data_IF_496773524374
#
_entry.id   IF_496773524374
#
_cell.length_a   1.000
_cell.length_b   1.000
_cell.length_c   1.000
_cell.angle_alpha   90.00
_cell.angle_beta   90.00
_cell.angle_gamma   90.00
#
_symmetry.space_group_name_H-M   'P 1'
#
loop_
_entity.id
_entity.type
_entity.pdbx_description
1 polymer ?
#
# COMPACT_ATOMS: atom_id res chain seq x y z
N UNK A 1 4.35 6.80 -19.25
CA UNK A 1 4.59 7.19 -18.44
C UNK A 1 5.16 8.63 -18.56
N UNK A 2 5.10 9.05 -17.17
CA UNK A 2 4.47 10.72 -17.10
C UNK A 2 5.16 10.99 -15.60
N UNK A 3 6.29 11.22 -15.88
CA UNK A 3 6.76 11.46 -14.29
C UNK A 3 7.19 13.62 -14.42
N UNK A 4 7.09 13.85 -15.43
CA UNK A 4 7.49 15.65 -14.81
C UNK A 4 7.23 15.92 -16.37
N UNK A 5 7.46 17.47 -16.89
CA UNK A 5 7.28 18.21 -17.82
C UNK A 5 5.69 18.97 -17.89
N UNK A 6 6.16 19.98 -18.88
CA UNK A 6 4.21 20.19 -19.11
C UNK A 6 3.48 19.52 -20.38
N UNK A 7 2.23 19.46 -19.91
CA UNK A 7 1.72 18.79 -21.00
C UNK A 7 0.43 19.48 -21.11
N UNK A 8 -0.04 20.15 -22.23
CA UNK A 8 -1.17 21.46 -22.55
C UNK A 8 -2.09 20.38 -23.46
N UNK A 9 -1.96 19.46 -24.00
CA UNK A 9 -2.80 18.38 -24.64
C UNK A 9 -3.18 17.45 -23.98
N UNK A 10 -4.22 16.22 -24.44
CA UNK A 10 -4.88 15.94 -23.67
C UNK A 10 -4.01 14.69 -23.87
N UNK A 11 -4.19 13.60 -22.86
CA UNK A 11 -3.35 12.19 -22.88
C UNK A 11 -3.82 11.03 -23.12
N UNK A 12 -2.93 10.28 -24.01
CA UNK A 12 -4.34 8.78 -24.10
C UNK A 12 -3.03 7.64 -23.86
N UNK A 13 -3.89 6.90 -22.97
CA UNK A 13 -3.00 5.35 -23.01
C UNK A 13 -2.78 4.93 -24.03
N UNK A 14 -4.41 4.95 -24.65
CA UNK A 14 -4.09 4.12 -26.38
C UNK A 14 -5.11 4.99 -27.22
N UNK A 15 -4.55 4.93 -28.53
CA UNK A 15 -5.71 5.56 -29.05
C UNK A 15 -5.57 4.63 -30.59
N UNK A 16 -6.47 4.76 -31.27
CA UNK A 16 -6.77 3.55 -32.19
C UNK A 16 -8.11 4.27 -33.08
N UNK A 17 -7.89 3.28 -33.74
CA UNK A 17 -9.03 3.39 -34.98
C UNK A 17 -10.09 2.29 -34.92
N UNK A 18 -9.86 1.45 -34.41
CA UNK A 18 -10.85 0.52 -33.82
C UNK A 18 -10.62 0.13 -31.77
N UNK A 19 -9.77 -0.39 -31.38
CA UNK A 19 -9.81 -1.14 -30.25
C UNK A 19 -8.55 0.15 -29.82
N UNK A 20 -8.63 0.41 -27.99
CA UNK A 20 -7.84 0.98 -27.50
C UNK A 20 -7.79 0.10 -25.95
N UNK A 21 -7.68 -0.91 -25.96
CA UNK A 21 -8.13 -1.52 -24.50
C UNK A 21 -6.77 -1.43 -23.52
N UNK A 22 -7.11 -2.04 -22.49
CA UNK A 22 -5.74 -2.40 -21.85
C UNK A 22 -4.69 -1.67 -21.75
N UNK A 23 -4.96 -0.18 -21.66
CA UNK A 23 -3.73 0.41 -21.86
C UNK A 23 -3.35 0.85 -20.03
N UNK A 24 -2.18 1.24 -19.85
CA UNK A 24 -2.00 1.56 -18.68
C UNK A 24 -1.43 3.12 -18.53
N UNK A 25 -1.49 3.71 -17.62
CA UNK A 25 -0.95 5.36 -17.64
C UNK A 25 -0.64 5.52 -16.59
N UNK A 26 0.97 6.02 -16.16
CA UNK A 26 1.31 6.16 -14.86
C UNK A 26 2.23 7.63 -14.80
N UNK A 27 1.29 7.94 -14.24
CA UNK A 27 1.99 9.34 -13.48
C UNK A 27 2.84 9.42 -11.98
N UNK A 28 4.09 9.84 -11.86
CA UNK A 28 4.59 10.03 -11.04
C UNK A 28 5.11 11.58 -10.90
N UNK A 29 6.26 12.01 -10.00
CA UNK A 29 7.21 12.97 -9.78
C UNK A 29 5.50 14.45 -10.00
N UNK A 30 6.06 15.27 -10.99
CA UNK A 30 5.87 16.78 -10.92
C UNK A 30 5.36 17.15 -12.30
N UNK A 31 4.55 16.56 -12.46
CA UNK A 31 4.25 16.96 -14.27
C UNK A 31 3.31 17.93 -13.96
N UNK A 32 3.18 18.90 -14.76
CA UNK A 32 2.24 20.16 -15.14
C UNK A 32 0.78 19.64 -16.17
N UNK A 33 0.09 19.52 -15.94
CA UNK A 33 -1.23 19.60 -16.87
C UNK A 33 -1.49 20.66 -17.34
N UNK A 34 -2.14 20.86 -18.48
CA UNK A 34 -3.02 22.55 -19.13
C UNK A 34 -4.42 22.29 -18.07
N UNK A 35 -5.30 23.23 -18.13
CA UNK A 35 -5.95 23.43 -17.60
C UNK A 35 -7.54 22.46 -18.46
N UNK A 36 -6.87 22.30 -19.78
CA UNK A 36 -7.90 21.39 -20.21
C UNK A 36 -7.59 20.13 -20.99
N UNK A 37 -5.92 19.53 -20.30
CA UNK A 37 -5.71 18.48 -20.03
C UNK A 37 -7.07 17.57 -19.70
N UNK A 38 -6.83 16.59 -20.92
CA UNK A 38 -7.86 15.75 -20.37
C UNK A 38 -6.87 14.18 -20.04
N UNK A 39 -7.11 13.25 -19.25
CA UNK A 39 -6.74 11.77 -19.11
C UNK A 39 -7.70 11.17 -19.60
N UNK A 40 -7.45 10.51 -20.97
CA UNK A 40 -8.31 8.96 -21.58
C UNK A 40 -7.01 7.65 -21.19
N UNK A 41 -7.98 6.56 -20.79
CA UNK A 41 -7.42 5.52 -20.92
C UNK A 41 -7.31 4.80 -22.42
N UNK A 42 -8.23 4.78 -22.78
CA UNK A 42 -7.80 4.41 -24.31
C UNK A 42 -9.26 5.41 -25.38
N UNK A 43 -8.93 5.30 -26.47
CA UNK A 43 -10.19 6.22 -27.00
C UNK A 43 -9.94 5.56 -28.54
N UNK A 44 -11.21 5.38 -29.21
CA UNK A 44 -11.38 4.90 -30.30
C UNK A 44 -12.38 5.64 -31.49
N UNK A 45 -11.70 5.98 -32.68
CA UNK A 45 -12.37 6.45 -33.46
C UNK A 45 -13.72 6.06 -33.98
N UNK A 46 -13.71 5.06 -34.30
CA UNK A 46 -14.56 4.27 -34.50
C UNK A 46 -15.63 3.09 -33.67
N UNK A 47 -15.12 3.69 -32.34
CA UNK A 47 -16.56 3.09 -31.23
C UNK A 47 -15.88 1.44 -31.39
N UNK A 48 -14.51 0.90 -31.20
CA UNK A 48 -13.91 -0.30 -30.55
C UNK A 48 -13.85 -0.43 -29.36
N UNK A 49 -13.31 -1.34 -28.64
CA UNK A 49 -13.37 -1.47 -27.37
C UNK A 49 -12.12 -0.72 -26.82
N UNK A 50 -12.69 0.10 -25.64
CA UNK A 50 -11.95 0.90 -24.97
C UNK A 50 -11.51 0.24 -23.39
N UNK A 51 -12.05 -0.63 -22.84
CA UNK A 51 -12.64 -1.18 -21.63
C UNK A 51 -10.66 -2.01 -21.21
N UNK A 52 -10.62 -2.53 -19.97
CA UNK A 52 -9.26 -2.68 -19.19
C UNK A 52 -8.02 -1.65 -19.30
N UNK A 53 -8.87 -0.36 -19.27
CA UNK A 53 -7.64 0.83 -18.98
C UNK A 53 -7.43 1.19 -17.71
N UNK A 54 -6.22 1.11 -16.93
CA UNK A 54 -5.75 1.13 -15.71
C UNK A 54 -4.74 2.98 -15.66
N UNK A 55 -5.30 3.58 -14.92
CA UNK A 55 -4.58 4.62 -13.87
C UNK A 55 -4.12 4.23 -13.10
N UNK A 56 -2.96 4.53 -12.84
CA UNK A 56 -2.00 4.54 -11.75
C UNK A 56 -1.54 5.65 -11.69
N UNK A 57 -1.52 6.57 -10.32
CA UNK A 57 -0.93 7.81 -9.65
C UNK A 57 -0.24 7.70 -8.31
N UNK A 58 1.27 7.83 -8.61
CA UNK A 58 2.18 8.03 -7.92
C UNK A 58 2.39 9.28 -7.50
N UNK A 59 2.04 10.20 -7.29
CA UNK A 59 2.39 11.43 -6.54
C UNK A 59 0.82 12.12 -6.47
N UNK A 60 0.85 13.37 -5.51
CA UNK A 60 0.51 14.00 -4.65
C UNK A 60 -0.22 15.61 -5.42
N UNK A 61 -0.92 16.34 -5.19
CA UNK A 61 -1.34 17.82 -5.99
C UNK A 61 -1.49 18.22 -7.22
N UNK A 62 -1.64 16.91 -8.37
CA UNK A 62 -2.09 17.07 -9.55
C UNK A 62 -3.22 17.40 -9.78
N UNK A 63 -3.14 18.10 -10.80
CA UNK A 63 -4.26 19.11 -11.15
C UNK A 63 -4.63 18.72 -13.26
N UNK A 64 -5.96 18.36 -13.18
CA UNK A 64 -6.15 17.86 -14.97
C UNK A 64 -7.77 18.22 -15.07
N UNK A 65 -8.31 18.60 -16.56
CA UNK A 65 -9.32 19.18 -16.82
C UNK A 65 -10.45 17.59 -16.23
N UNK A 66 -10.27 16.76 -16.66
CA UNK A 66 -10.83 15.27 -16.30
C UNK A 66 -10.49 13.81 -16.46
N UNK A 67 -11.02 12.67 -16.14
CA UNK A 67 -10.58 11.57 -16.22
C UNK A 67 -11.45 10.56 -17.54
N UNK A 68 -11.55 9.66 -18.32
CA UNK A 68 -11.97 8.64 -19.04
C UNK A 68 -11.16 8.03 -19.46
N UNK A 69 -12.48 7.12 -19.35
CA UNK A 69 -12.25 5.19 -20.18
C UNK A 69 -11.19 4.79 -19.37
N UNK A 70 -11.44 4.67 -18.64
CA UNK A 70 -10.55 3.85 -17.10
C UNK A 70 -11.71 3.31 -16.22
N UNK A 71 -11.03 1.97 -16.20
CA UNK A 71 -11.74 0.61 -15.36
C UNK A 71 -11.05 0.45 -13.86
N UNK A 72 -9.59 1.14 -14.25
CA UNK A 72 -9.30 0.97 -12.69
C UNK A 72 -8.41 1.92 -12.36
N UNK A 73 -8.32 2.42 -11.25
CA UNK A 73 -7.88 3.60 -10.44
C UNK A 73 -6.99 3.22 -9.20
N UNK A 74 -5.64 3.12 -9.59
CA UNK A 74 -4.26 2.46 -8.82
C UNK A 74 -3.47 3.94 -8.05
N UNK A 75 -4.49 4.33 -6.75
CA UNK A 75 -3.56 5.50 -5.84
C UNK A 75 -2.73 5.18 -4.96
N UNK A 76 -1.28 5.72 -4.91
CA UNK A 76 -0.11 5.17 -4.25
C UNK A 76 0.02 6.59 -3.48
N UNK A 77 0.13 6.23 -1.94
CA UNK A 77 0.74 7.08 -1.52
C UNK A 77 1.69 7.05 -1.05
N UNK A 78 2.52 8.59 -1.11
CA UNK A 78 3.82 8.91 -1.40
C UNK A 78 4.26 8.91 0.56
N UNK A 79 5.28 8.74 0.80
CA UNK A 79 6.16 8.80 1.91
C UNK A 79 5.98 9.96 3.24
N UNK A 80 5.69 11.24 2.19
CA UNK A 80 5.17 12.37 2.19
C UNK A 80 4.09 13.18 2.53
N UNK A 81 2.88 12.38 2.05
CA UNK A 81 1.71 12.21 2.00
C UNK A 81 0.60 12.83 3.82
N UNK A 82 0.33 13.16 3.71
CA UNK A 82 -0.58 13.97 4.90
C UNK A 82 -2.04 13.84 5.38
N UNK A 83 -2.77 13.59 6.03
CA UNK A 83 -4.19 13.85 6.34
C UNK A 83 -4.64 14.99 5.44
N UNK A 84 -5.72 14.89 4.93
CA UNK A 84 -6.61 16.26 3.89
C UNK A 84 -5.44 16.11 2.45
N UNK A 85 -4.28 15.81 2.48
CA UNK A 85 -3.48 15.72 1.19
C UNK A 85 -5.51 15.42 0.20
N UNK A 86 -4.98 16.00 -1.57
CA UNK A 86 -5.39 15.69 -2.43
C UNK A 86 -4.23 15.12 -3.57
N UNK A 87 -4.91 13.91 -4.01
CA UNK A 87 -3.82 13.48 -5.18
C UNK A 87 -3.74 13.96 -6.40
N UNK A 88 -5.54 13.61 -6.86
CA UNK A 88 -5.55 14.59 -8.09
C UNK A 88 -7.28 15.40 -7.70
N UNK A 89 -6.75 16.37 -8.71
CA UNK A 89 -7.81 17.62 -9.22
C UNK A 89 -8.41 17.27 -9.92
N UNK A 90 -9.86 17.40 -10.92
CA UNK A 90 -10.15 17.86 -11.78
C UNK A 90 -11.06 18.82 -11.78
N UNK A 91 -10.78 19.81 -12.41
CA UNK A 91 -11.27 20.86 -12.74
C UNK A 91 -12.90 21.16 -13.95
N UNK A 92 -12.62 20.02 -14.50
CA UNK A 92 -13.90 20.08 -15.98
C UNK A 92 -12.97 20.57 -17.06
N UNK A 93 -12.47 21.36 -16.80
CA UNK A 93 -11.27 22.06 -18.10
C UNK A 93 -13.02 22.79 -19.24
N UNK A 94 -12.43 22.55 -20.31
CA UNK A 94 -13.93 23.18 -21.58
C UNK A 94 -14.82 21.61 -21.74
N UNK A 95 -14.33 20.69 -21.02
CA UNK A 95 -14.87 19.64 -21.17
C UNK A 95 -16.55 20.01 -21.23
N UNK A 96 -17.08 19.35 -22.32
CA UNK A 96 -19.05 19.57 -22.28
C UNK A 96 -19.59 18.81 -21.15
N UNK A 97 -18.98 17.41 -20.86
CA UNK A 97 -19.34 17.03 -19.17
C UNK A 97 -18.28 17.13 -18.42
N UNK A 98 -18.41 18.02 -17.72
CA UNK A 98 -17.56 18.00 -16.40
C UNK A 98 -17.62 17.25 -15.41
N UNK A 99 -18.35 16.63 -14.74
CA UNK A 99 -18.87 14.96 -14.30
C UNK A 99 -17.54 14.01 -14.99
N UNK A 100 -17.21 13.61 -13.06
CA UNK A 100 -16.37 12.47 -13.32
C UNK A 100 -16.79 11.07 -13.06
N UNK A 101 -16.91 10.14 -14.09
CA UNK A 101 -17.62 8.98 -13.88
C UNK A 101 -17.01 7.97 -13.40
N UNK A 102 -16.74 6.93 -12.26
CA UNK A 102 -15.76 6.11 -11.59
C UNK A 102 -17.29 4.68 -12.01
N UNK A 103 -18.30 4.98 -12.52
CA UNK A 103 -19.06 3.79 -12.43
C UNK A 103 -18.27 2.47 -13.05
N UNK A 104 -18.64 0.85 -12.28
CA UNK A 104 -18.14 0.00 -12.79
C UNK A 104 -16.25 -0.17 -12.80
N UNK A 105 -15.88 1.01 -12.08
CA UNK A 105 -14.45 1.03 -12.21
C UNK A 105 -13.75 0.47 -10.74
N UNK A 106 -12.78 -0.42 -10.75
CA UNK A 106 -11.76 -0.67 -9.43
C UNK A 106 -10.94 0.22 -8.59
N UNK A 107 -10.84 0.64 -7.45
CA UNK A 107 -10.70 1.59 -6.86
C UNK A 107 -9.35 1.11 -6.28
N UNK A 108 -8.25 1.21 -5.90
CA UNK A 108 -7.19 0.49 -4.98
C UNK A 108 -5.91 1.74 -4.51
N UNK A 109 -6.34 1.38 -3.08
CA UNK A 109 -4.88 2.39 -2.52
C UNK A 109 -3.86 1.71 -2.56
N UNK A 110 -2.83 1.83 -2.31
CA UNK A 110 -1.73 1.32 -1.89
C UNK A 110 -0.49 2.39 -1.59
N UNK A 111 0.42 2.00 -0.59
CA UNK A 111 1.53 3.20 -0.57
C UNK A 111 2.82 2.38 -1.25
N UNK A 112 3.89 3.78 -1.42
CA UNK A 112 4.87 3.49 -2.04
C UNK A 112 5.91 3.69 -1.03
N UNK A 113 7.30 3.10 -1.20
CA UNK A 113 8.17 3.11 -0.46
C UNK A 113 7.87 2.92 1.03
N UNK A 114 8.26 3.85 1.96
CA UNK A 114 7.95 3.94 3.60
C UNK A 114 6.49 4.55 3.64
N UNK A 115 6.04 4.13 4.53
CA UNK A 115 4.71 4.20 5.40
C UNK A 115 4.83 5.89 5.20
N UNK A 116 3.21 7.02 4.74
CA UNK A 116 3.13 8.11 5.37
C UNK A 116 2.75 8.03 6.96
N UNK A 117 3.16 9.13 7.56
CA UNK A 117 2.65 9.57 8.95
C UNK A 117 1.34 9.68 9.11
N UNK A 118 0.39 8.70 8.38
CA UNK A 118 -1.20 8.46 8.68
C UNK A 118 -1.28 7.91 10.30
N UNK A 119 -2.70 8.32 10.71
CA UNK A 119 -2.70 7.77 11.50
C UNK A 119 -4.58 7.25 11.59
N UNK A 120 -5.30 6.56 12.35
CA UNK A 120 -6.40 5.87 12.34
C UNK A 120 -7.18 7.18 12.20
N UNK A 121 -7.80 7.24 11.70
CA UNK A 121 -9.34 7.79 11.57
C UNK A 121 -8.69 9.40 10.44
N UNK A 122 -7.05 9.62 10.13
CA UNK A 122 -6.87 10.57 8.97
C UNK A 122 -7.49 10.19 7.56
N UNK A 123 -7.72 11.05 7.21
CA UNK A 123 -8.28 11.16 5.52
C UNK A 123 -7.21 11.25 4.22
N UNK A 124 -7.03 11.14 3.36
CA UNK A 124 -6.43 11.49 1.93
C UNK A 124 -7.55 11.38 1.08
N UNK A 125 -7.62 12.45 0.17
CA UNK A 125 -8.43 12.59 -0.96
C UNK A 125 -7.59 11.98 -2.19
N UNK A 126 -8.47 10.98 -2.75
CA UNK A 126 -7.39 10.57 -4.04
C UNK A 126 -8.08 11.36 -5.00
N UNK A 127 -9.29 11.77 -5.56
CA UNK A 127 -9.81 12.53 -6.30
C UNK A 127 -10.46 13.32 -6.08
N UNK A 128 -10.52 14.16 -6.81
CA UNK A 128 -11.22 15.92 -6.28
C UNK A 128 -12.25 16.46 -7.53
N UNK A 129 -13.36 16.44 -7.71
CA UNK A 129 -14.12 17.09 -8.50
C UNK A 129 -14.77 18.42 -8.32
N UNK A 130 -15.31 19.24 -8.68
CA UNK A 130 -15.84 20.74 -7.95
C UNK A 130 -17.18 20.28 -8.59
N UNK A 131 -17.65 19.74 -9.82
CA UNK A 131 -18.33 19.62 -10.84
C UNK A 131 -19.41 18.34 -10.56
N UNK A 132 -18.50 17.31 -9.78
CA UNK A 132 -19.09 16.50 -9.05
C UNK A 132 -18.07 15.07 -9.54
N UNK A 133 -18.31 13.86 -8.85
CA UNK A 133 -18.14 12.50 -8.92
C UNK A 133 -19.57 11.51 -9.06
N UNK A 134 -19.34 10.69 -10.25
CA UNK A 134 -20.87 9.33 -10.24
C UNK A 134 -20.02 8.11 -9.88
N UNK A 135 -20.44 7.62 -9.07
CA UNK A 135 -20.21 5.73 -8.45
C UNK A 135 -21.27 5.50 -8.57
N UNK A 136 -21.84 3.98 -8.46
CA UNK A 136 -22.75 3.22 -8.39
C UNK A 136 -22.59 1.74 -7.48
N UNK A 137 -23.27 1.08 -7.45
CA UNK A 137 -22.92 -0.08 -6.47
C UNK A 137 -22.40 -1.27 -7.54
N UNK A 138 -22.05 -0.48 -8.53
CA UNK A 138 -20.87 -1.89 -9.41
C UNK A 138 -19.21 -0.63 -9.46
N UNK A 139 -18.93 0.15 -8.18
CA UNK A 139 -18.01 0.44 -8.28
C UNK A 139 -17.05 -0.66 -7.15
N UNK A 140 -15.93 -0.69 -7.29
CA UNK A 140 -15.34 -1.55 -6.91
C UNK A 140 -14.26 -0.98 -5.81
N UNK A 141 -14.63 -0.92 -4.69
CA UNK A 141 -13.11 0.03 -3.52
C UNK A 141 -12.22 -1.34 -2.49
N UNK A 142 -11.46 -1.49 -3.34
CA UNK A 142 -10.51 -2.42 -2.27
C UNK A 142 -10.38 -2.26 -0.88
N UNK A 143 -10.84 -3.07 -0.16
CA UNK A 143 -10.95 -2.73 1.59
C UNK A 143 -9.53 -2.86 2.40
N UNK A 144 -8.59 -2.89 1.59
CA UNK A 144 -7.00 -2.95 2.21
C UNK A 144 -6.00 -2.26 1.36
N UNK A 145 -5.02 -0.96 2.06
CA UNK A 145 -4.07 -0.55 1.55
C UNK A 145 -2.71 -1.78 2.23
N UNK A 146 -1.82 -2.02 0.98
CA UNK A 146 -0.75 -2.82 1.61
C UNK A 146 0.67 -1.27 1.30
N UNK A 147 1.32 -2.11 2.57
CA UNK A 147 2.43 -1.37 2.36
C UNK A 147 3.33 -2.11 2.30
N UNK A 148 4.10 -2.65 1.04
CA UNK A 148 4.83 -3.71 0.35
C UNK A 148 4.17 -4.86 0.97
N UNK A 149 5.15 -6.04 1.45
CA UNK A 149 4.71 -7.39 2.06
C UNK A 149 4.53 -7.63 3.29
N UNK A 150 4.55 -6.47 4.05
CA UNK A 150 4.68 -6.17 5.12
C UNK A 150 3.11 -6.12 6.78
N UNK A 151 2.86 -4.93 6.03
CA UNK A 151 1.48 -4.02 6.49
C UNK A 151 0.60 -3.76 5.53
N UNK A 152 -0.35 -4.33 6.19
CA UNK A 152 -1.73 -4.08 5.41
C UNK A 152 -2.71 -3.13 6.87
N UNK A 153 -3.32 -2.08 6.12
CA UNK A 153 -3.88 -1.31 6.65
C UNK A 153 -5.41 -1.71 5.93
N UNK A 154 -6.33 -1.45 7.37
CA UNK A 154 -7.58 -1.75 7.21
C UNK A 154 -8.31 0.02 6.74
N UNK A 155 -9.03 -0.11 5.24
CA UNK A 155 -9.51 1.17 4.87
C UNK A 155 -10.75 1.60 4.61
N UNK A 156 -11.22 2.31 4.13
CA UNK A 156 -12.71 2.58 4.06
C UNK A 156 -12.80 3.77 2.88
N UNK A 157 -12.81 3.38 1.82
CA UNK A 157 -12.84 4.09 0.31
C UNK A 157 -14.46 4.46 0.06
N UNK A 158 -14.96 5.85 -0.27
CA UNK A 158 -15.56 6.13 -0.90
C UNK A 158 -15.94 7.41 -1.01
N UNK A 159 -17.14 7.88 -1.99
CA UNK A 159 -17.44 9.08 -1.88
C UNK A 159 -17.86 10.15 -0.90
N UNK A 160 -17.82 11.38 -0.65
CA UNK A 160 -17.99 12.24 0.69
C UNK A 160 -20.04 12.50 0.33
N UNK A 161 -20.24 13.27 0.94
CA UNK A 161 -22.23 13.40 1.27
C UNK A 161 -22.00 14.18 0.04
N UNK A 162 -21.46 14.99 -0.54
CA UNK A 162 -21.56 16.32 -1.70
C UNK A 162 -21.22 15.36 -2.87
N UNK A 163 -20.80 14.20 -2.89
CA UNK A 163 -20.54 13.49 -4.30
C UNK A 163 -19.03 14.54 -4.95
N UNK A 164 -18.63 15.17 -4.54
CA UNK A 164 -17.15 15.44 -5.01
C UNK A 164 -16.01 15.51 -4.71
N UNK A 165 -15.75 14.49 -4.19
CA UNK A 165 -14.64 13.62 -3.36
C UNK A 165 -14.58 12.19 -3.21
N UNK A 166 -13.63 11.71 -4.32
CA UNK A 166 -13.61 10.53 -3.55
C UNK A 166 -12.57 10.44 -1.95
N UNK A 167 -12.63 9.69 -1.08
CA UNK A 167 -12.06 9.58 -0.01
C UNK A 167 -11.67 8.54 0.16
N UNK A 168 -10.46 8.12 0.98
CA UNK A 168 -9.44 7.45 1.75
C UNK A 168 -9.57 7.22 3.48
N UNK A 169 -10.34 6.64 4.13
CA UNK A 169 -9.82 6.75 5.66
C UNK A 169 -9.14 5.83 6.08
N UNK A 170 -8.18 5.76 6.84
CA UNK A 170 -7.41 4.88 7.66
C UNK A 170 -8.41 4.20 8.75
N UNK A 171 -8.85 3.27 8.83
CA UNK A 171 -9.34 2.66 9.87
C UNK A 171 -8.59 1.51 11.01
N UNK A 172 -7.39 0.76 10.63
CA UNK A 172 -7.01 -0.08 10.98
C UNK A 172 -5.45 -0.08 10.91
N UNK A 173 -4.82 -0.98 10.82
CA UNK A 173 -3.85 -1.27 10.54
C UNK A 173 -2.93 -3.12 11.23
N UNK A 174 -2.52 -3.59 10.29
CA UNK A 174 -2.19 -4.93 10.96
C UNK A 174 -0.77 -5.36 10.65
N UNK A 175 0.38 -6.25 11.13
CA UNK A 175 1.37 -7.11 10.69
C UNK A 175 0.92 -8.17 9.89
N UNK A 176 1.05 -8.36 8.74
CA UNK A 176 0.87 -9.99 7.97
C UNK A 176 1.83 -11.15 9.11
N UNK A 177 1.04 -11.81 9.00
CA UNK A 177 1.22 -13.10 9.79
C UNK A 177 3.00 -14.09 9.40
N UNK A 178 2.83 -13.60 7.93
CA UNK A 178 4.14 -14.01 7.03
C UNK A 178 5.21 -13.50 7.48
N UNK A 179 4.93 -11.68 8.03
CA UNK A 179 6.03 -11.39 8.38
C UNK A 179 6.26 -11.43 10.16
N UNK A 180 6.05 -11.83 10.50
CA UNK A 180 5.84 -12.29 12.25
C UNK A 180 7.19 -13.65 11.95
N UNK A 181 6.68 -14.56 11.62
CA UNK A 181 7.65 -15.71 12.06
C UNK A 181 8.87 -15.38 11.81
N UNK A 182 10.00 -14.87 10.70
CA UNK A 182 11.61 -14.08 11.15
C UNK A 182 11.93 -13.71 12.10
N UNK A 183 11.01 -12.95 13.07
CA UNK A 183 11.18 -11.96 14.59
C UNK A 183 11.35 -13.02 15.22
N UNK A 184 9.92 -13.75 15.30
CA UNK A 184 9.78 -14.65 16.02
C UNK A 184 11.11 -16.09 16.05
N UNK A 185 11.43 -16.51 15.01
CA UNK A 185 12.19 -17.56 14.55
C UNK A 185 13.47 -16.71 15.19
N UNK A 186 14.12 -15.67 15.44
CA UNK A 186 15.12 -15.13 15.74
C UNK A 186 15.05 -14.94 17.17
N UNK A 187 13.73 -14.46 17.53
CA UNK A 187 13.92 -14.81 19.08
C UNK A 187 13.94 -16.04 19.93
N UNK A 188 13.51 -16.81 19.32
CA UNK A 188 13.53 -18.14 19.62
C UNK A 188 14.66 -18.95 19.36
N UNK A 189 16.04 -18.65 18.72
CA UNK A 189 17.21 -19.37 18.12
C UNK A 189 18.04 -18.22 19.70
N UNK A 190 17.77 -16.80 19.59
CA UNK A 190 18.35 -16.47 20.95
C UNK A 190 17.86 -16.92 22.03
N UNK A 191 16.84 -17.39 22.39
CA UNK A 191 16.80 -17.86 23.77
C UNK A 191 17.27 -19.06 23.76
N UNK A 192 17.40 -20.19 22.93
CA UNK A 192 18.23 -21.01 22.68
C UNK A 192 19.50 -21.10 23.01
N UNK A 193 20.54 -20.16 22.61
CA UNK A 193 21.57 -19.65 22.64
C UNK A 193 21.73 -19.39 24.07
N UNK A 194 20.83 -18.63 24.75
CA UNK A 194 21.03 -17.72 26.15
C UNK A 194 20.73 -18.86 26.95
N UNK A 195 19.97 -19.73 26.92
CA UNK A 195 19.32 -20.55 27.59
C UNK A 195 20.56 -22.01 27.67
N UNK A 196 21.10 -22.69 26.63
CA UNK A 196 22.61 -22.97 26.30
C UNK A 196 23.82 -22.91 27.29
N UNK A 197 24.11 -21.40 26.89
CA UNK A 197 25.32 -20.78 27.57
C UNK A 197 24.84 -20.57 28.90
N UNK A 198 23.72 -20.17 29.85
CA UNK A 198 23.51 -20.33 31.29
C UNK A 198 23.86 -21.62 31.87
N UNK A 199 23.17 -22.88 30.92
CA UNK A 199 23.51 -24.05 31.23
C UNK A 199 25.22 -24.77 31.64
N UNK A 200 25.79 -23.90 30.69
CA UNK A 200 27.12 -24.06 30.28
C UNK A 200 27.63 -23.91 31.65
N UNK A 201 27.76 -22.40 31.42
CA UNK A 201 28.18 -21.31 32.50
C UNK A 201 27.94 -21.98 34.55
N UNK A 202 26.54 -22.41 34.26
CA UNK A 202 26.22 -22.76 35.52
C UNK A 202 26.58 -24.11 35.79
N UNK A 203 25.75 -25.15 35.36
CA UNK A 203 25.69 -26.17 35.90
C UNK A 203 26.53 -27.22 35.18
N UNK A 204 26.95 -27.05 34.26
CA UNK A 204 27.92 -27.63 33.04
C UNK A 204 29.56 -27.43 33.82
N UNK A 205 29.72 -26.54 34.36
CA UNK A 205 31.54 -25.89 34.77
C UNK A 205 31.42 -26.90 35.55
N UNK A 206 30.60 -26.69 36.62
CA UNK A 206 30.52 -27.29 38.02
C UNK A 206 30.63 -28.94 38.18
N UNK A 207 29.63 -29.16 37.56
CA UNK A 207 29.53 -31.28 36.76
C UNK A 207 30.79 -31.40 36.27
N UNK A 208 31.65 -30.69 35.39
CA UNK A 208 32.57 -30.95 34.72
C UNK A 208 33.81 -30.95 35.50
N UNK A 209 33.69 -29.84 36.45
CA UNK A 209 34.63 -29.80 37.33
C UNK A 209 34.71 -31.28 38.62
N UNK A 210 33.38 -31.58 38.80
CA UNK A 210 33.38 -32.87 40.08
C UNK A 210 33.82 -34.22 39.15
N UNK A 211 33.24 -34.37 37.43
CA UNK A 211 33.88 -35.58 37.16
C UNK A 211 35.55 -34.98 37.20
N UNK A 212 35.77 -34.33 36.38
CA UNK A 212 37.44 -34.62 36.63
C UNK A 212 38.08 -34.86 37.78
N UNK A 213 37.87 -34.52 38.91
CA UNK A 213 38.14 -34.86 40.41
C UNK A 213 38.01 -35.83 40.84
N UNK A 214 37.42 -37.06 40.33
CA UNK A 214 37.02 -38.22 40.28
C UNK A 214 38.23 -39.23 40.20
N UNK A 215 38.69 -39.73 41.05
CA UNK A 215 39.84 -40.77 40.68
C UNK A 215 39.61 -42.17 39.59
N UNK A 216 38.83 -42.14 39.40
CA UNK A 216 38.35 -43.43 39.04
C UNK A 216 38.07 -42.99 37.19
N UNK A 217 37.52 -42.13 37.10
CA UNK A 217 36.55 -40.91 35.91
C UNK A 217 35.12 -41.12 35.77
N UNK A 218 34.56 -40.39 35.95
CA UNK A 218 33.41 -40.11 35.69
C UNK A 218 32.74 -39.83 34.44
N UNK A 219 31.97 -39.82 34.46
CA UNK A 219 30.64 -39.25 32.92
C UNK A 219 29.55 -38.28 33.91
N UNK A 220 29.43 -37.49 32.92
CA UNK A 220 28.28 -36.32 33.59
C UNK A 220 27.55 -36.17 32.53
N UNK A 221 26.44 -35.59 33.25
CA UNK A 221 24.84 -34.77 31.77
C UNK A 221 24.45 -34.02 33.08
N UNK A 222 24.46 -32.38 32.13
CA UNK A 222 23.47 -31.61 32.74
C UNK A 222 22.36 -31.52 31.63
N UNK A 223 21.16 -31.12 32.35
CA UNK A 223 19.69 -31.12 31.76
C UNK A 223 19.46 -29.94 32.21
N UNK A 224 18.55 -28.83 31.32
CA UNK A 224 18.11 -27.52 32.05
C UNK A 224 16.86 -27.55 31.21
N UNK A 225 16.04 -26.19 31.62
CA UNK A 225 14.70 -26.17 30.92
C UNK A 225 14.28 -24.64 31.43
N UNK A 226 13.70 -24.08 30.25
CA UNK A 226 13.56 -23.00 31.07
C UNK A 226 12.50 -22.21 29.70
N UNK A 227 11.59 -21.04 30.14
CA UNK A 227 10.90 -20.77 29.31
C UNK A 227 11.38 -19.14 29.21
N UNK A 228 10.97 -18.15 27.83
CA UNK A 228 11.64 -16.73 27.83
C UNK A 228 10.48 -16.31 27.06
N UNK A 229 10.22 -15.43 27.76
CA UNK A 229 8.81 -14.26 26.59
C UNK A 229 9.82 -13.29 26.09
N UNK A 230 9.78 -13.15 24.94
CA UNK A 230 10.09 -11.88 24.32
C UNK A 230 8.77 -11.00 24.02
N UNK A 231 8.61 -9.69 24.16
CA UNK A 231 7.79 -9.16 23.44
C UNK A 231 8.34 -8.58 22.27
N UNK A 232 7.65 -9.24 20.93
CA UNK A 232 8.30 -8.85 19.67
C UNK A 232 7.10 -7.79 18.95
N UNK A 233 6.33 -7.29 19.86
CA UNK A 233 4.97 -6.69 19.10
C UNK A 233 4.03 -7.48 18.33
N UNK A 234 4.71 -8.96 17.98
CA UNK A 234 4.05 -9.77 17.57
C UNK A 234 2.96 -10.88 18.47
N UNK A 235 3.14 -10.57 19.83
CA UNK A 235 2.39 -11.41 21.05
C UNK A 235 3.15 -12.56 20.78
N UNK A 236 4.23 -13.17 20.39
CA UNK A 236 4.55 -14.87 20.09
C UNK A 236 5.50 -14.92 21.76
N UNK A 237 5.13 -16.09 22.37
CA UNK A 237 5.55 -16.48 23.72
C UNK A 237 6.50 -17.63 22.82
N UNK A 238 7.65 -17.65 22.97
CA UNK A 238 8.99 -18.46 22.89
C UNK A 238 9.74 -19.53 24.11
#
# INVERSE_FOLDING_TARGET
YISGGTITGSVYGGLGSSDAAGNKVYISGTPIFGNNTMLYGGHSDRGGDVSGNVLNIHTKGLQAANVRDFDEYNFYLQNDTKADDTLLTLTGGDDSDKITYITKSKINVGMEGSAPALRIGDSVTLLENTNGITADNTTDYGPEMRQGVSVVYDITTGLNEDGHKLVTTIDGGKVLEQTKSPVETQAATAAFLNSGADMLAGSGIASMSEATSAEDGAIFGVMGGGSMRYKTGSYADV
#
